data_IF_462843325183
#
_entry.id   IF_462843325183
#
_cell.length_a   1.000
_cell.length_b   1.000
_cell.length_c   1.000
_cell.angle_alpha   90.00
_cell.angle_beta   90.00
_cell.angle_gamma   90.00
#
_symmetry.space_group_name_H-M   'P 1'
#
loop_
_entity.id
_entity.type
_entity.pdbx_description
1 polymer ?
#
# COMPACT_ATOMS: atom_id res chain seq x y z
N UNK A 1 -3.40 -19.07 -17.26
CA UNK A 1 -3.34 -17.59 -17.18
C UNK A 1 -4.13 -17.02 -18.21
N UNK A 2 -5.52 -16.54 -17.32
CA UNK A 2 -6.73 -16.29 -18.45
C UNK A 2 -5.97 -14.19 -18.31
N UNK A 3 -6.66 -14.12 -19.90
CA UNK A 3 -6.26 -13.15 -20.04
C UNK A 3 -7.03 -11.83 -19.17
N UNK A 4 -5.89 -10.68 -18.58
CA UNK A 4 -6.17 -10.04 -17.34
C UNK A 4 -7.73 -8.95 -18.20
N UNK A 5 -8.78 -9.28 -17.38
CA UNK A 5 -10.32 -8.51 -18.20
C UNK A 5 -10.48 -7.01 -17.28
N UNK A 6 -10.60 -6.21 -18.50
CA UNK A 6 -10.74 -4.98 -18.09
C UNK A 6 -12.84 -4.93 -17.98
N UNK A 7 -13.74 -4.24 -17.59
CA UNK A 7 -14.76 -4.27 -16.99
C UNK A 7 -14.92 -2.99 -16.79
N UNK A 8 -16.02 -2.74 -18.02
CA UNK A 8 -16.56 -1.26 -17.60
C UNK A 8 -17.43 -1.37 -16.95
N UNK A 9 -17.64 -0.58 -15.36
CA UNK A 9 -19.09 -0.68 -14.90
C UNK A 9 -19.05 0.52 -13.82
N UNK A 10 -20.11 1.30 -13.10
CA UNK A 10 -20.03 2.11 -12.45
C UNK A 10 -19.56 2.36 -11.47
N UNK A 11 -18.11 2.35 -10.44
CA UNK A 11 -18.01 1.60 -9.78
C UNK A 11 -17.67 2.97 -8.37
N UNK A 12 -18.05 4.19 -9.01
CA UNK A 12 -17.33 5.26 -8.23
C UNK A 12 -16.12 5.76 -9.07
N UNK A 13 -15.94 7.38 -8.97
CA UNK A 13 -14.75 7.61 -9.91
C UNK A 13 -13.98 7.19 -9.84
N UNK A 14 -13.03 5.93 -10.07
CA UNK A 14 -12.16 5.24 -9.82
C UNK A 14 -12.00 3.93 -10.49
N UNK A 15 -10.95 2.99 -10.38
CA UNK A 15 -10.30 2.45 -10.59
C UNK A 15 -9.84 0.79 -10.01
N UNK A 16 -10.54 -0.55 -9.64
CA UNK A 16 -10.32 -1.57 -9.07
C UNK A 16 -10.08 -3.05 -9.43
N UNK A 17 -9.09 -3.44 -8.60
CA UNK A 17 -8.95 -4.58 -8.84
C UNK A 17 -9.83 -5.91 -8.10
N UNK A 18 -9.95 -6.96 -8.86
CA UNK A 18 -11.51 -7.79 -7.74
C UNK A 18 -10.82 -9.42 -9.02
N UNK A 19 -10.32 -9.98 -7.93
CA UNK A 19 -10.01 -11.28 -8.36
C UNK A 19 -9.35 -11.34 -10.02
N UNK A 20 -8.28 -10.41 -9.87
CA UNK A 20 -7.68 -10.52 -10.80
C UNK A 20 -8.20 -9.82 -12.48
N UNK A 21 -9.16 -9.13 -12.46
CA UNK A 21 -10.07 -8.30 -12.88
C UNK A 21 -10.38 -6.93 -12.55
N UNK A 22 -10.07 -6.06 -13.78
CA UNK A 22 -10.04 -4.57 -13.62
C UNK A 22 -11.06 -4.17 -14.42
N UNK A 23 -11.71 -3.34 -12.74
CA UNK A 23 -12.92 -2.58 -13.08
C UNK A 23 -12.68 -1.17 -12.72
N UNK A 24 -13.25 -0.35 -14.11
CA UNK A 24 -13.36 0.70 -14.38
C UNK A 24 -14.37 2.04 -14.73
N UNK A 25 -14.69 3.10 -13.50
CA UNK A 25 -15.87 3.47 -14.66
C UNK A 25 -15.99 4.18 -15.54
N UNK A 26 -16.70 4.17 -16.48
CA UNK A 26 -16.54 4.14 -17.49
C UNK A 26 -16.87 5.83 -17.62
N UNK A 27 -17.19 7.00 -16.57
CA UNK A 27 -17.05 8.40 -16.90
C UNK A 27 -15.82 8.78 -16.02
N UNK A 28 -14.95 8.25 -15.74
CA UNK A 28 -13.51 8.36 -15.55
C UNK A 28 -12.83 8.59 -17.08
N UNK A 29 -13.27 7.10 -17.65
CA UNK A 29 -12.67 7.22 -18.54
C UNK A 29 -12.78 8.27 -19.62
N UNK A 30 -13.82 9.10 -19.88
CA UNK A 30 -14.27 9.75 -20.56
C UNK A 30 -13.79 11.61 -20.12
N UNK A 31 -13.08 11.30 -19.12
CA UNK A 31 -12.00 12.32 -18.63
C UNK A 31 -10.38 12.20 -19.14
N UNK A 32 -10.16 11.02 -19.24
CA UNK A 32 -8.80 10.62 -19.27
C UNK A 32 -8.45 10.89 -20.88
N UNK A 33 -7.52 11.02 -20.81
CA UNK A 33 -6.58 11.23 -21.99
C UNK A 33 -6.26 9.83 -22.62
N UNK A 34 -5.80 9.17 -23.63
CA UNK A 34 -5.18 7.75 -23.99
C UNK A 34 -3.71 7.33 -23.09
N UNK A 35 -3.07 8.24 -22.98
CA UNK A 35 -2.19 7.94 -22.15
C UNK A 35 -2.56 8.12 -20.73
N UNK A 36 -3.30 8.88 -20.31
CA UNK A 36 -3.49 8.76 -18.83
C UNK A 36 -4.38 6.98 -18.12
N UNK A 37 -4.88 6.97 -19.46
CA UNK A 37 -5.93 6.09 -19.26
C UNK A 37 -5.08 4.72 -19.63
N UNK A 38 -3.52 4.60 -20.70
CA UNK A 38 -2.42 3.84 -20.43
C UNK A 38 -2.08 3.38 -19.03
N UNK A 39 -1.53 5.06 -18.87
CA UNK A 39 -1.36 4.75 -17.08
C UNK A 39 -2.25 4.47 -16.08
N UNK A 40 -3.47 5.00 -16.32
CA UNK A 40 -4.20 4.44 -15.10
C UNK A 40 -4.26 2.98 -15.05
N UNK A 41 -4.28 2.07 -16.72
CA UNK A 41 -4.63 0.88 -16.41
C UNK A 41 -3.01 -0.21 -16.07
N UNK A 42 -1.95 0.31 -16.55
CA UNK A 42 -0.93 0.37 -16.13
C UNK A 42 -0.46 -0.06 -14.56
N UNK A 43 -0.95 0.96 -13.58
CA UNK A 43 -1.04 0.85 -11.94
C UNK A 43 -2.07 -0.27 -12.00
N UNK A 44 -3.34 -0.55 -12.52
CA UNK A 44 -4.25 -1.73 -11.87
C UNK A 44 -3.57 -3.36 -12.54
N UNK A 45 -2.79 -2.95 -13.63
CA UNK A 45 -2.81 -4.35 -13.83
C UNK A 45 -1.49 -4.86 -13.09
N UNK A 46 -0.87 -3.79 -12.75
CA UNK A 46 0.21 -4.23 -10.83
C UNK A 46 -0.61 -4.96 -10.18
N UNK A 47 -1.46 -4.33 -9.69
CA UNK A 47 -2.66 -5.03 -8.96
C UNK A 47 -2.49 -6.30 -9.51
N UNK A 48 -3.01 -6.72 -10.17
CA UNK A 48 -3.35 -7.89 -10.87
C UNK A 48 -1.87 -9.12 -11.23
N UNK A 49 -0.41 -8.62 -11.96
CA UNK A 49 0.24 -9.25 -11.45
C UNK A 49 0.57 -9.84 -10.23
N UNK A 50 1.02 -8.87 -8.97
CA UNK A 50 1.38 -8.69 -7.65
C UNK A 50 0.12 -9.82 -7.12
N UNK A 51 -1.04 -9.62 -7.30
CA UNK A 51 -2.18 -10.74 -7.04
C UNK A 51 -1.69 -12.32 -7.45
N UNK A 52 -1.10 -12.64 -8.05
CA UNK A 52 -0.08 -14.01 -8.72
C UNK A 52 0.71 -14.55 -8.18
N UNK A 53 1.38 -13.39 -7.62
CA UNK A 53 2.90 -13.75 -7.12
C UNK A 53 2.48 -13.43 -5.63
N UNK A 54 1.49 -12.96 -4.49
CA UNK A 54 1.44 -12.77 -3.37
C UNK A 54 1.38 -13.73 -2.17
N UNK A 55 2.88 -13.30 -1.71
CA UNK A 55 2.96 -14.09 -0.87
C UNK A 55 2.34 -14.62 0.72
N UNK A 56 1.29 -13.47 0.89
CA UNK A 56 0.64 -14.12 2.31
C UNK A 56 -0.78 -13.68 1.76
N UNK A 57 -1.82 -14.44 2.35
CA UNK A 57 -2.92 -14.22 2.25
C UNK A 57 -4.58 -13.72 3.66
N UNK A 58 -3.79 -12.27 3.78
CA UNK A 58 -4.90 -11.32 5.13
C UNK A 58 -6.56 -11.82 4.92
N UNK A 59 -6.92 -12.07 3.87
CA UNK A 59 -8.21 -12.68 3.44
C UNK A 59 -8.75 -13.59 4.13
N UNK A 60 -8.87 -13.32 5.43
CA UNK A 60 -10.13 -14.19 6.19
C UNK A 60 -10.10 -13.93 7.42
N UNK A 61 -9.72 -13.50 8.35
CA UNK A 61 -9.69 -13.41 9.67
C UNK A 61 -9.96 -12.04 10.21
N UNK A 62 -11.01 -11.62 10.95
CA UNK A 62 -11.22 -10.03 11.22
C UNK A 62 -10.73 -10.07 12.87
N UNK A 63 -9.45 -10.38 12.93
CA UNK A 63 -9.01 -9.88 14.01
C UNK A 63 -7.53 -9.17 13.54
N UNK A 64 -7.06 -8.57 15.10
CA UNK A 64 -6.09 -7.18 14.78
C UNK A 64 -4.83 -7.60 13.80
N UNK A 65 -4.11 -8.79 14.39
CA UNK A 65 -3.06 -9.20 13.42
C UNK A 65 -3.30 -9.04 12.07
N UNK A 66 -4.15 -10.08 11.59
CA UNK A 66 -4.73 -9.91 10.45
C UNK A 66 -4.87 -8.10 9.65
N UNK A 67 -5.35 -7.44 10.27
CA UNK A 67 -5.91 -5.76 10.14
C UNK A 67 -4.39 -5.52 9.86
N UNK A 68 -3.15 -5.85 10.55
CA UNK A 68 -1.87 -5.55 10.87
C UNK A 68 -1.41 -5.55 9.54
N UNK A 69 -1.35 -6.43 9.00
CA UNK A 69 -0.86 -7.18 7.93
C UNK A 69 -1.78 -6.72 6.48
N UNK A 70 -2.53 -6.78 6.96
CA UNK A 70 -3.42 -5.79 5.40
C UNK A 70 -3.23 -4.29 5.02
N UNK A 71 -2.69 -3.77 6.10
CA UNK A 71 -2.47 -2.50 6.13
C UNK A 71 -0.62 -2.22 5.68
N UNK A 72 -0.23 -3.18 5.80
CA UNK A 72 1.00 -3.03 5.33
C UNK A 72 1.05 -3.70 3.61
N UNK A 73 0.43 -5.23 3.67
CA UNK A 73 0.00 -5.38 2.06
C UNK A 73 -0.22 -4.15 1.53
N UNK A 74 -1.09 -3.00 1.95
CA UNK A 74 -1.94 -2.10 1.08
C UNK A 74 -0.73 -0.93 0.96
N UNK A 75 0.65 -0.45 1.75
CA UNK A 75 1.10 0.07 1.44
C UNK A 75 2.33 -0.52 0.46
N UNK A 76 2.62 -1.56 0.72
CA UNK A 76 3.60 -2.12 -0.29
C UNK A 76 2.59 -2.28 -2.13
N UNK A 77 1.40 -2.51 -2.10
CA UNK A 77 1.24 -2.20 -3.35
C UNK A 77 0.52 -1.06 -4.35
N UNK A 78 0.12 -0.13 -2.90
CA UNK A 78 -0.64 1.09 -3.87
C UNK A 78 0.89 1.71 -3.95
N UNK A 79 1.89 2.07 -2.95
CA UNK A 79 3.39 2.00 -3.23
C UNK A 79 3.94 2.22 -4.30
N UNK A 80 3.64 0.59 -4.73
CA UNK A 80 4.58 0.44 -5.96
C UNK A 80 3.65 0.85 -6.82
N UNK A 81 2.57 0.19 -7.27
CA UNK A 81 1.57 1.05 -8.04
C UNK A 81 1.56 2.59 -8.48
N UNK A 82 1.71 3.38 -7.55
CA UNK A 82 2.03 4.12 -7.58
C UNK A 82 3.45 5.04 -8.41
N UNK A 83 4.28 3.97 -7.97
CA UNK A 83 5.76 4.17 -8.41
C UNK A 83 5.68 3.83 -10.18
N UNK A 84 4.49 3.03 -10.51
CA UNK A 84 4.52 2.57 -11.70
C UNK A 84 3.31 4.07 -12.72
N UNK A 85 3.05 3.92 -12.53
CA UNK A 85 1.68 5.34 -12.45
C UNK A 85 1.63 6.08 -11.25
N UNK A 86 1.84 7.37 -10.90
CA UNK A 86 0.87 8.18 -10.01
C UNK A 86 -0.20 9.04 -10.55
N UNK A 87 -1.22 8.74 -9.98
CA UNK A 87 -2.32 9.15 -10.68
C UNK A 87 -2.63 10.67 -10.41
N UNK A 88 -2.36 11.06 -9.64
CA UNK A 88 -2.41 12.68 -9.15
C UNK A 88 -1.87 13.62 -10.18
N UNK A 89 -0.75 13.01 -11.06
CA UNK A 89 -0.22 13.81 -12.74
C UNK A 89 -1.41 13.83 -13.67
N UNK A 90 -2.54 12.96 -13.78
CA UNK A 90 -3.87 12.71 -14.65
C UNK A 90 -4.19 14.18 -14.30
N UNK A 91 -4.85 15.24 -15.58
CA UNK A 91 -6.09 16.07 -15.17
C UNK A 91 -7.26 15.75 -14.30
N UNK A 92 -7.60 14.91 -14.69
CA UNK A 92 -8.99 14.22 -13.82
C UNK A 92 -8.97 14.18 -12.04
N UNK A 93 -7.53 13.93 -11.64
CA UNK A 93 -7.40 13.79 -10.01
C UNK A 93 -6.93 15.28 -9.71
N UNK A 94 -6.81 16.54 -10.14
CA UNK A 94 -6.97 17.63 -9.76
C UNK A 94 -6.74 18.37 -8.64
N UNK A 95 -8.12 17.88 -7.78
CA UNK A 95 -8.83 17.86 -6.86
C UNK A 95 -8.02 17.42 -5.67
N UNK A 96 -7.45 15.85 -5.88
CA UNK A 96 -6.58 16.07 -4.68
C UNK A 96 -5.42 15.61 -4.63
N UNK A 97 -4.72 16.51 -5.88
CA UNK A 97 -3.13 16.47 -6.05
C UNK A 97 -2.24 16.90 -5.39
N UNK A 98 -2.88 18.49 -4.71
CA UNK A 98 -2.15 19.03 -3.73
C UNK A 98 -2.25 18.11 -2.48
N UNK A 99 -3.25 17.55 -1.85
CA UNK A 99 -3.75 16.78 -0.46
C UNK A 99 -2.54 15.42 -0.22
N UNK A 100 -2.49 14.79 -1.63
CA UNK A 100 -1.53 13.55 -1.57
C UNK A 100 -0.54 14.09 -1.72
N UNK A 101 0.51 15.25 -2.57
CA UNK A 101 1.93 16.11 -2.22
C UNK A 101 2.00 16.24 -1.12
N UNK A 102 1.07 16.74 -0.05
CA UNK A 102 1.43 17.03 1.40
C UNK A 102 1.15 16.00 2.32
N UNK A 103 0.48 14.92 2.02
CA UNK A 103 0.86 13.10 2.82
C UNK A 103 2.22 12.80 2.34
N UNK A 104 2.35 12.75 1.19
CA UNK A 104 3.94 12.12 0.03
C UNK A 104 4.89 13.24 1.63
N UNK A 105 4.87 14.09 1.74
CA UNK A 105 6.25 15.14 2.11
C UNK A 105 6.06 14.77 3.82
N UNK A 106 4.81 14.98 4.42
CA UNK A 106 4.74 14.49 5.92
C UNK A 106 4.41 12.94 6.10
N UNK A 107 4.88 11.91 4.82
CA UNK A 107 4.74 10.41 5.45
C UNK A 107 5.06 9.93 6.78
N UNK A 108 5.85 10.53 7.20
CA UNK A 108 6.93 9.80 8.63
C UNK A 108 5.36 10.18 9.54
N UNK A 109 4.78 11.01 9.65
CA UNK A 109 4.19 11.22 10.96
C UNK A 109 2.80 10.09 10.71
N UNK A 110 2.62 9.69 9.55
CA UNK A 110 1.27 8.69 9.02
C UNK A 110 2.37 7.05 10.07
N UNK A 111 3.29 7.15 9.40
CA UNK A 111 4.33 5.99 9.74
C UNK A 111 4.10 5.68 10.93
N UNK A 112 4.39 7.36 12.23
CA UNK A 112 4.82 7.07 13.34
C UNK A 112 3.07 6.50 14.44
N UNK A 113 2.24 7.10 13.60
CA UNK A 113 0.88 6.93 14.34
C UNK A 113 0.32 5.55 14.16
N UNK A 114 0.71 4.99 12.94
CA UNK A 114 0.32 3.42 12.83
C UNK A 114 1.58 2.52 13.61
N UNK A 115 2.46 2.82 13.44
CA UNK A 115 3.61 1.98 14.73
C UNK A 115 3.42 1.83 16.02
N UNK A 116 2.39 3.53 16.69
CA UNK A 116 2.07 3.27 18.21
C UNK A 116 1.04 2.60 18.44
N UNK A 117 0.02 2.89 17.55
CA UNK A 117 -1.74 1.92 17.42
C UNK A 117 -0.84 0.84 17.00
N UNK A 118 -0.13 0.51 16.63
CA UNK A 118 0.19 -1.34 16.34
C UNK A 118 0.98 -1.92 17.71
N UNK A 119 1.54 -0.92 18.37
CA UNK A 119 2.55 -1.29 19.02
C UNK A 119 1.45 -1.63 20.61
N UNK A 120 0.33 -0.17 20.80
CA UNK A 120 -0.42 -0.16 21.64
C UNK A 120 -1.24 -1.88 21.68
N UNK A 121 -2.30 -1.85 20.37
CA UNK A 121 -3.27 -2.97 20.70
C UNK A 121 -2.31 -4.54 20.24
N UNK A 122 -1.29 -4.78 20.03
CA UNK A 122 -0.17 -6.09 20.44
C UNK A 122 0.02 -5.93 21.96
N UNK A 123 0.07 -5.03 22.70
CA UNK A 123 0.31 -5.05 24.34
C UNK A 123 -0.49 -5.19 24.73
N UNK A 124 -1.34 -4.24 24.67
CA UNK A 124 -2.84 -4.80 25.07
C UNK A 124 -4.20 -5.23 24.48
N UNK A 125 -4.77 -6.26 25.03
CA UNK A 125 -5.75 -7.38 23.70
C UNK A 125 -6.79 -6.15 23.88
N UNK A 126 -7.02 -5.37 24.83
CA UNK A 126 -8.42 -4.65 24.98
C UNK A 126 -8.31 -3.49 24.43
N UNK A 127 -7.46 -2.88 23.94
CA UNK A 127 -7.15 -1.65 23.46
C UNK A 127 -6.77 -2.29 21.91
N UNK A 128 -7.36 -3.27 21.27
CA UNK A 128 -7.55 -3.37 20.01
C UNK A 128 -8.32 -3.00 18.75
N UNK A 129 -9.69 -2.64 19.57
CA UNK A 129 -10.62 -2.20 18.96
C UNK A 129 -10.29 -0.74 18.15
N UNK A 130 -9.68 0.11 19.25
CA UNK A 130 -9.43 1.55 19.19
C UNK A 130 -7.95 1.64 18.66
N UNK A 131 -7.00 0.80 18.80
CA UNK A 131 -5.98 0.28 17.70
C UNK A 131 -5.98 0.42 16.41
N UNK A 132 -7.16 -0.81 16.26
CA UNK A 132 -7.09 -0.90 14.56
C UNK A 132 -8.07 0.56 14.15
N UNK A 133 -8.92 1.18 14.95
CA UNK A 133 -9.73 2.36 14.49
C UNK A 133 -8.24 3.77 14.17
N UNK A 134 -7.48 3.81 15.26
CA UNK A 134 -6.17 4.77 14.81
C UNK A 134 -5.50 4.58 13.80
N UNK A 135 -5.35 3.08 13.49
CA UNK A 135 -4.25 2.57 11.85
C UNK A 135 -5.67 3.06 11.17
N UNK A 136 -6.62 2.71 11.05
CA UNK A 136 -7.67 2.66 9.86
C UNK A 136 -7.81 4.38 9.69
N UNK A 137 -6.86 5.70 10.73
CA UNK A 137 -7.61 7.10 10.58
C UNK A 137 -5.78 7.51 10.17
N UNK A 138 -5.08 6.70 10.54
CA UNK A 138 -3.53 7.22 9.76
C UNK A 138 -3.56 6.74 8.58
N UNK A 139 -4.42 5.59 7.80
CA UNK A 139 -4.29 5.07 6.56
C UNK A 139 -5.67 5.25 5.32
N UNK A 140 -6.47 5.06 6.19
CA UNK A 140 -8.06 5.19 5.22
C UNK A 140 -8.78 6.90 5.20
N UNK A 141 -8.90 7.00 6.22
CA UNK A 141 -9.70 8.33 6.54
C UNK A 141 -9.70 9.47 5.38
N UNK A 142 -8.45 9.88 4.63
CA UNK A 142 -8.01 10.59 3.86
C UNK A 142 -7.29 10.56 2.70
N UNK A 143 -7.07 8.63 2.34
CA UNK A 143 -7.05 8.07 1.54
C UNK A 143 -5.17 8.11 1.67
N UNK A 144 -4.44 8.44 2.79
CA UNK A 144 -3.03 8.71 2.65
C UNK A 144 -2.59 7.40 2.78
N UNK A 145 -3.15 6.34 2.71
CA UNK A 145 -1.99 5.29 2.40
C UNK A 145 -1.44 5.32 1.23
N UNK A 146 -1.66 5.73 -0.14
CA UNK A 146 -1.29 5.65 -1.23
C UNK A 146 0.05 6.56 -1.12
N UNK A 147 0.39 7.56 -0.73
CA UNK A 147 1.01 8.54 -1.12
C UNK A 147 2.09 8.09 0.21
N UNK A 148 1.85 7.79 1.09
CA UNK A 148 2.54 7.07 2.34
C UNK A 148 3.51 6.14 1.68
N UNK A 149 2.38 5.07 0.97
CA UNK A 149 3.19 3.97 0.36
C UNK A 149 4.26 4.56 -1.15
N UNK A 150 3.64 5.07 -1.73
CA UNK A 150 4.28 6.00 -2.94
C UNK A 150 5.50 6.52 -2.64
N UNK A 151 6.08 7.62 -1.29
CA UNK A 151 6.92 7.30 -0.48
C UNK A 151 8.08 6.58 -0.17
N UNK A 152 7.73 5.63 0.50
CA UNK A 152 8.03 4.68 1.03
C UNK A 152 9.28 4.04 -0.57
N UNK A 153 8.17 3.32 -1.72
CA UNK A 153 8.86 2.53 -2.73
C UNK A 153 9.74 3.62 -3.29
N UNK A 154 9.38 5.14 -3.53
CA UNK A 154 10.68 5.77 -4.00
C UNK A 154 11.44 5.65 -3.41
N UNK A 155 11.69 5.95 -1.77
CA UNK A 155 13.35 5.78 -1.00
C UNK A 155 13.65 4.58 -1.41
N UNK A 156 13.06 3.63 -1.64
CA UNK A 156 13.45 2.26 -1.76
C UNK A 156 14.47 2.41 -3.21
N UNK A 157 13.56 2.70 -4.04
CA UNK A 157 13.82 2.70 -5.43
C UNK A 157 15.10 3.62 -5.43
N UNK A 158 15.07 4.89 -4.85
CA UNK A 158 16.54 5.45 -4.79
C UNK A 158 17.86 5.14 -4.45
N UNK A 159 17.61 4.02 -3.19
CA UNK A 159 18.50 3.94 -2.26
C UNK A 159 19.26 2.37 -2.82
N UNK A 160 18.60 1.69 -2.61
CA UNK A 160 18.35 0.14 -3.52
C UNK A 160 18.33 -0.13 -4.61
N UNK A 161 18.16 0.91 -5.86
CA UNK A 161 17.45 0.09 -7.00
C UNK A 161 16.18 -0.37 -7.41
N UNK A 162 15.74 0.03 -8.36
CA UNK A 162 14.43 -0.79 -8.92
C UNK A 162 14.63 -2.81 -8.90
N UNK A 163 15.93 -3.07 -8.84
CA UNK A 163 15.90 -4.18 -9.06
C UNK A 163 15.70 -4.88 -7.60
N UNK A 164 16.13 -4.05 -6.59
CA UNK A 164 16.01 -4.58 -5.32
C UNK A 164 14.03 -4.40 -4.79
N UNK A 165 13.67 -3.46 -5.11
CA UNK A 165 12.36 -3.06 -4.97
C UNK A 165 11.56 -3.70 -5.80
N UNK A 166 11.44 -4.83 -6.96
CA UNK A 166 10.92 -5.74 -7.47
C UNK A 166 11.29 -6.97 -7.00
N UNK A 167 12.19 -7.06 -6.22
CA UNK A 167 12.38 -8.85 -4.87
C UNK A 167 10.96 -8.11 -4.22
N UNK A 168 10.81 -7.21 -3.58
CA UNK A 168 9.91 -7.28 -2.93
C UNK A 168 8.65 -7.42 -2.61
N UNK A 169 8.15 -7.30 -4.11
CA UNK A 169 6.88 -7.06 -4.73
C UNK A 169 5.96 -8.48 -4.18
N UNK A 170 4.80 -7.74 -3.44
CA UNK A 170 3.94 -9.46 -3.34
C UNK A 170 4.49 -10.00 -1.83
N UNK A 171 5.41 -9.11 -0.75
CA UNK A 171 6.21 -9.25 -0.16
C UNK A 171 6.21 -8.02 0.82
N UNK A 172 5.26 -7.78 1.56
CA UNK A 172 4.82 -6.51 2.73
C UNK A 172 6.52 -6.44 3.76
N UNK A 173 6.44 -7.98 4.34
CA UNK A 173 7.71 -8.14 5.04
C UNK A 173 9.21 -7.91 4.50
N UNK A 174 8.88 -8.40 3.45
CA UNK A 174 10.43 -7.19 2.51
C UNK A 174 10.23 -6.11 2.26
N UNK A 175 9.43 -5.90 1.61
CA UNK A 175 9.20 -4.27 1.59
C UNK A 175 9.11 -3.32 2.68
N UNK A 176 8.67 -4.07 4.10
CA UNK A 176 9.19 -3.08 5.10
C UNK A 176 11.20 -3.23 5.62
N UNK A 177 11.30 -4.39 4.66
CA UNK A 177 13.12 -4.34 5.60
C UNK A 177 14.09 -3.61 4.71
N UNK A 178 13.40 -3.98 3.42
CA UNK A 178 13.79 -3.12 1.72
C UNK A 178 13.98 -0.98 2.20
N UNK A 179 12.06 -1.12 3.04
CA UNK A 179 12.51 0.60 3.68
C UNK A 179 13.17 0.72 4.92
N UNK A 180 13.00 -0.22 6.12
CA UNK A 180 14.09 -0.32 6.97
C UNK A 180 15.34 0.42 7.01
N UNK A 181 16.31 -0.78 5.86
CA UNK A 181 17.63 -0.54 5.49
C UNK A 181 17.34 1.08 4.68
N UNK A 182 16.35 1.06 4.04
CA UNK A 182 16.93 2.92 3.28
C UNK A 182 16.73 4.06 4.31
N UNK A 183 15.25 3.83 4.96
CA UNK A 183 15.44 4.70 6.21
C UNK A 183 16.52 5.17 6.73
N UNK A 184 17.17 3.91 7.36
CA UNK A 184 18.91 4.17 8.10
C UNK A 184 20.03 4.92 7.53
N UNK A 185 20.10 4.55 6.46
CA UNK A 185 21.04 4.83 5.14
C UNK A 185 20.70 6.42 4.94
N UNK A 186 19.32 7.08 4.90
CA UNK A 186 18.96 8.58 4.30
C UNK A 186 18.36 8.98 5.42
N UNK A 187 18.70 8.49 6.78
CA UNK A 187 18.20 9.82 8.03
C UNK A 187 16.87 9.98 7.99
N UNK A 188 15.67 9.13 7.10
CA UNK A 188 14.13 8.96 7.44
C UNK A 188 13.78 8.42 8.83
N UNK A 189 12.56 8.17 8.80
CA UNK A 189 11.47 7.79 9.95
C UNK A 189 11.86 5.98 9.53
N UNK A 190 12.23 5.48 10.99
CA UNK A 190 12.98 4.19 11.28
C UNK A 190 11.78 3.80 12.21
N UNK A 191 11.47 2.65 11.83
CA UNK A 191 10.69 1.92 12.78
C UNK A 191 11.38 1.28 14.39
N UNK A 192 10.87 1.45 14.95
CA UNK A 192 11.20 0.91 16.36
C UNK A 192 11.46 -0.68 16.55
N UNK A 193 12.55 -0.70 17.32
CA UNK A 193 12.66 -2.47 17.53
C UNK A 193 11.06 -3.05 17.97
N UNK A 194 10.65 -2.18 18.65
CA UNK A 194 8.98 -3.20 19.20
C UNK A 194 8.09 -3.34 17.86
N UNK A 195 8.14 -2.44 17.31
CA UNK A 195 7.27 -2.94 16.12
C UNK A 195 7.94 -3.51 15.41
N UNK A 196 9.12 -3.42 15.14
CA UNK A 196 9.95 -4.17 14.05
C UNK A 196 9.98 -5.94 14.31
N UNK A 197 10.19 -6.20 15.82
CA UNK A 197 9.88 -7.53 16.85
C UNK A 197 8.42 -8.21 16.15
N UNK A 198 7.43 -7.03 16.52
CA UNK A 198 6.14 -7.90 16.16
C UNK A 198 5.84 -8.30 15.11
N UNK A 199 6.25 -7.29 13.81
CA UNK A 199 6.12 -7.52 12.39
C UNK A 199 7.13 -8.82 11.90
N UNK A 200 8.42 -9.27 12.86
CA UNK A 200 9.18 -10.30 12.21
C UNK A 200 8.11 -11.59 12.73
N UNK A 201 7.55 -11.62 14.31
CA UNK A 201 6.17 -12.40 14.75
C UNK A 201 5.56 -12.84 14.00
N UNK A 202 4.80 -11.79 12.95
CA UNK A 202 3.23 -11.90 12.40
C UNK A 202 3.89 -12.65 11.22
N UNK A 203 5.36 -12.42 10.46
CA UNK A 203 5.75 -12.96 9.01
C UNK A 203 5.92 -14.51 9.64
N UNK A 204 6.20 -14.94 10.75
CA UNK A 204 6.58 -16.28 11.21
C UNK A 204 5.51 -17.39 11.22
N UNK A 205 4.23 -16.30 11.51
CA UNK A 205 3.04 -16.67 12.20
C UNK A 205 2.37 -17.47 10.70
N UNK A 206 2.46 -16.20 9.87
CA UNK A 206 1.92 -16.25 8.30
C UNK A 206 2.33 -17.12 7.69
N UNK A 207 3.77 -17.39 7.42
CA UNK A 207 4.33 -18.55 6.63
C UNK A 207 4.12 -19.91 7.25
N UNK A 208 4.07 -19.94 8.89
CA UNK A 208 3.48 -21.31 9.36
C UNK A 208 2.08 -21.46 9.00
N UNK A 209 1.36 -20.42 7.99
CA UNK A 209 -0.27 -20.98 8.24
C UNK A 209 -0.25 -21.33 6.61
N UNK A 210 0.60 -21.31 5.39
CA UNK A 210 0.74 -22.17 4.16
C UNK A 210 1.22 -23.48 4.17
#
# INVERSE_FOLDING_TARGET
VTDPLVVLLPTGRDGRVIDGIVYLDPRLILELSLDELIRLLAHEFHHVGRGQIRHFSARAKPDFEAYVVSCMESLEVEGIADLVSEITEFKAFDSIREKRRVIFENYARYLEEYQEAVVEGHSEASERTLSMKKISNAFYKEGQMHPVGHRMATEIQRELGKDELVTCVGNPFDFLRCYQITAQRRGLFVFDEQYISIMNALEKKERSNK
#
